data_IF_642692237084
#
_entry.id   IF_642692237084
#
_cell.length_a   1.000
_cell.length_b   1.000
_cell.length_c   1.000
_cell.angle_alpha   90.00
_cell.angle_beta   90.00
_cell.angle_gamma   90.00
#
_symmetry.space_group_name_H-M   'P 1'
#
loop_
_entity.id
_entity.type
_entity.pdbx_description
1 polymer ?
#
# COMPACT_ATOMS: atom_id res chain seq x y z
N UNK A 1 5.50 -76.28 -157.68
CA UNK A 1 5.83 -76.14 -156.67
C UNK A 1 6.56 -77.30 -156.02
N UNK A 2 7.30 -76.67 -154.95
CA UNK A 2 8.31 -77.19 -154.60
C UNK A 2 7.60 -78.22 -152.90
N UNK A 3 8.15 -78.96 -152.03
CA UNK A 3 8.12 -79.50 -150.71
C UNK A 3 9.38 -80.06 -150.39
N UNK A 4 10.07 -79.03 -149.24
CA UNK A 4 11.27 -79.06 -148.60
C UNK A 4 10.94 -79.66 -147.21
N UNK A 5 10.98 -80.86 -146.74
CA UNK A 5 11.10 -81.39 -145.43
C UNK A 5 12.72 -81.90 -145.25
N UNK A 6 12.64 -80.53 -144.71
CA UNK A 6 13.97 -80.28 -143.54
C UNK A 6 13.76 -81.30 -142.55
N UNK A 7 15.01 -82.73 -142.20
CA UNK A 7 15.32 -83.32 -140.94
C UNK A 7 15.60 -82.84 -139.79
N UNK A 8 14.52 -83.02 -138.89
CA UNK A 8 14.40 -82.27 -138.04
C UNK A 8 15.18 -83.63 -136.44
N UNK A 9 15.98 -83.37 -136.05
CA UNK A 9 17.33 -83.97 -135.80
C UNK A 9 16.37 -84.05 -134.01
N UNK A 10 16.30 -85.40 -133.00
CA UNK A 10 16.03 -85.25 -131.87
C UNK A 10 17.19 -84.75 -130.95
N UNK A 11 16.52 -83.85 -129.60
CA UNK A 11 17.54 -83.28 -128.60
C UNK A 11 17.85 -84.12 -128.03
N UNK A 12 19.03 -84.46 -127.43
CA UNK A 12 19.62 -85.37 -126.54
C UNK A 12 19.09 -84.89 -125.08
N UNK A 13 19.27 -86.30 -124.41
CA UNK A 13 18.83 -86.52 -123.29
C UNK A 13 18.89 -85.51 -122.11
N UNK A 14 18.02 -85.05 -121.41
CA UNK A 14 18.43 -84.35 -120.36
C UNK A 14 19.07 -84.99 -119.37
N UNK A 15 20.37 -84.84 -118.72
CA UNK A 15 20.58 -85.89 -117.81
C UNK A 15 20.45 -84.71 -116.18
N UNK A 16 20.27 -85.27 -115.04
CA UNK A 16 19.77 -84.51 -113.89
C UNK A 16 21.11 -83.90 -113.20
N UNK A 17 20.92 -82.86 -112.73
CA UNK A 17 22.19 -81.69 -112.33
C UNK A 17 22.52 -82.39 -110.65
N UNK A 18 23.58 -83.20 -110.79
CA UNK A 18 23.66 -83.41 -109.29
C UNK A 18 25.14 -82.66 -108.71
N UNK A 19 25.24 -81.33 -109.24
CA UNK A 19 25.82 -79.95 -108.67
C UNK A 19 25.67 -79.99 -106.89
N UNK A 20 23.83 -79.68 -106.93
CA UNK A 20 22.86 -79.42 -105.80
C UNK A 20 23.16 -80.70 -105.11
N UNK A 21 23.49 -82.30 -105.44
CA UNK A 21 23.66 -83.00 -104.58
C UNK A 21 24.49 -82.91 -103.88
N UNK A 22 25.77 -82.60 -103.94
CA UNK A 22 26.78 -82.74 -103.98
C UNK A 22 27.34 -81.46 -103.05
N UNK A 23 26.46 -80.21 -103.16
CA UNK A 23 26.28 -79.28 -102.52
C UNK A 23 25.85 -79.25 -101.05
N UNK A 24 24.59 -79.95 -101.09
CA UNK A 24 24.13 -80.24 -100.31
C UNK A 24 24.84 -81.52 -99.17
N UNK A 25 25.25 -82.44 -99.98
CA UNK A 25 26.25 -83.65 -99.34
C UNK A 25 27.76 -83.13 -98.46
N UNK A 26 28.13 -81.72 -99.15
CA UNK A 26 28.93 -81.27 -98.36
C UNK A 26 28.70 -80.39 -97.02
N UNK A 27 27.42 -79.97 -97.47
CA UNK A 27 26.97 -79.28 -96.26
C UNK A 27 25.99 -79.93 -95.30
N UNK A 28 26.35 -81.25 -95.73
CA UNK A 28 25.36 -81.66 -94.82
C UNK A 28 26.54 -82.61 -93.67
N UNK A 29 27.97 -82.73 -93.90
CA UNK A 29 28.64 -83.35 -93.43
C UNK A 29 29.65 -81.61 -92.85
N UNK A 30 29.47 -80.60 -93.12
CA UNK A 30 29.47 -79.43 -91.87
C UNK A 30 28.14 -78.98 -91.24
N UNK A 31 27.28 -79.47 -91.61
CA UNK A 31 26.13 -78.91 -90.69
C UNK A 31 26.00 -80.18 -88.94
N UNK A 32 26.99 -79.95 -88.67
CA UNK A 32 26.59 -80.99 -87.29
C UNK A 32 26.76 -79.39 -86.20
N UNK A 33 25.25 -79.44 -86.28
CA UNK A 33 24.41 -78.30 -85.10
C UNK A 33 24.94 -78.74 -84.04
N UNK A 34 25.48 -79.03 -83.34
CA UNK A 34 26.06 -78.91 -82.36
C UNK A 34 25.59 -77.46 -81.16
N UNK A 35 24.34 -78.01 -80.10
CA UNK A 35 24.35 -76.23 -79.53
C UNK A 35 25.21 -76.26 -78.26
N UNK A 36 25.67 -75.39 -77.92
CA UNK A 36 26.17 -75.27 -76.56
C UNK A 36 25.46 -74.23 -75.49
N UNK A 37 24.99 -75.40 -74.26
CA UNK A 37 24.17 -74.23 -73.31
C UNK A 37 25.09 -73.92 -72.12
N UNK A 38 25.05 -72.80 -71.79
CA UNK A 38 25.47 -72.51 -70.73
C UNK A 38 24.84 -71.55 -69.75
N UNK A 39 24.36 -72.38 -68.37
CA UNK A 39 23.94 -71.70 -67.10
C UNK A 39 24.69 -71.11 -66.43
N UNK A 40 24.05 -69.43 -65.67
CA UNK A 40 25.21 -68.77 -64.90
C UNK A 40 24.54 -68.32 -63.84
N UNK A 41 24.77 -68.31 -62.53
CA UNK A 41 24.68 -67.79 -61.85
C UNK A 41 25.81 -66.51 -61.01
N UNK A 42 25.01 -64.97 -61.29
CA UNK A 42 26.05 -63.61 -60.78
C UNK A 42 25.69 -63.53 -59.49
N UNK A 43 26.32 -63.87 -58.42
CA UNK A 43 25.98 -63.84 -56.80
C UNK A 43 25.81 -62.60 -56.47
N UNK A 44 27.70 -62.33 -56.49
CA UNK A 44 27.96 -60.94 -55.83
C UNK A 44 28.90 -60.51 -55.89
N UNK A 45 29.72 -59.05 -55.81
CA UNK A 45 30.86 -59.15 -56.06
C UNK A 45 31.31 -58.27 -54.73
N UNK A 46 32.74 -58.17 -53.74
CA UNK A 46 33.35 -57.80 -52.82
C UNK A 46 34.35 -57.44 -53.00
N UNK A 47 34.58 -56.34 -52.09
CA UNK A 47 35.78 -55.36 -51.94
C UNK A 47 36.18 -54.68 -53.34
N UNK A 48 34.87 -53.77 -53.54
CA UNK A 48 35.46 -53.02 -54.82
C UNK A 48 36.11 -52.08 -54.80
N UNK A 49 36.52 -51.73 -55.64
CA UNK A 49 37.26 -50.35 -56.25
C UNK A 49 35.91 -49.09 -56.34
N UNK A 50 36.25 -48.33 -55.04
CA UNK A 50 35.12 -46.95 -55.57
C UNK A 50 35.51 -46.29 -56.51
N UNK A 51 34.69 -45.75 -57.71
CA UNK A 51 34.81 -44.95 -58.59
C UNK A 51 34.68 -43.03 -58.37
N UNK A 52 33.14 -43.28 -57.36
CA UNK A 52 32.89 -42.06 -56.81
C UNK A 52 34.30 -41.14 -56.01
N UNK A 53 33.80 -40.03 -56.37
CA UNK A 53 34.50 -38.83 -55.30
C UNK A 53 33.49 -38.55 -54.37
N UNK A 54 32.37 -38.59 -54.08
CA UNK A 54 31.01 -38.05 -52.96
C UNK A 54 30.19 -38.96 -52.47
N UNK A 55 29.96 -40.51 -52.98
CA UNK A 55 29.61 -41.95 -52.94
C UNK A 55 30.19 -42.84 -52.53
N UNK A 56 29.75 -44.18 -52.98
CA UNK A 56 29.92 -45.34 -53.09
C UNK A 56 30.00 -45.84 -54.56
N UNK A 57 30.53 -46.27 -55.45
CA UNK A 57 30.00 -46.69 -56.83
C UNK A 57 28.33 -47.66 -56.60
N UNK A 58 27.98 -47.78 -57.92
CA UNK A 58 26.54 -48.23 -58.15
C UNK A 58 26.71 -49.28 -59.15
N UNK A 59 27.00 -50.68 -58.43
CA UNK A 59 28.01 -51.67 -59.45
C UNK A 59 26.80 -52.65 -59.94
N UNK A 60 27.04 -52.33 -61.25
CA UNK A 60 26.69 -53.41 -61.97
C UNK A 60 27.27 -54.67 -62.90
N UNK A 61 27.23 -55.79 -63.19
CA UNK A 61 27.97 -56.63 -63.70
C UNK A 61 27.10 -57.07 -65.56
N UNK A 62 28.05 -56.80 -66.33
CA UNK A 62 27.86 -57.35 -67.64
C UNK A 62 28.60 -58.63 -68.27
N UNK A 63 27.82 -59.66 -68.59
CA UNK A 63 28.30 -60.86 -68.81
C UNK A 63 28.31 -60.96 -70.50
N UNK A 64 29.47 -61.42 -70.96
CA UNK A 64 29.70 -61.36 -72.38
C UNK A 64 30.18 -63.05 -72.62
N UNK A 65 29.39 -63.59 -73.74
CA UNK A 65 29.67 -64.81 -74.26
C UNK A 65 29.61 -64.48 -75.58
N UNK A 66 30.46 -65.06 -76.45
CA UNK A 66 30.88 -64.67 -77.72
C UNK A 66 30.11 -63.05 -78.24
N UNK A 67 29.16 -63.13 -78.95
CA UNK A 67 28.17 -61.87 -79.47
C UNK A 67 27.14 -62.25 -78.68
N UNK A 68 26.97 -62.37 -77.60
CA UNK A 68 25.89 -62.78 -76.72
C UNK A 68 26.20 -61.71 -75.21
N UNK A 69 25.87 -61.11 -74.85
CA UNK A 69 25.78 -60.05 -73.57
C UNK A 69 24.48 -59.66 -72.92
N UNK A 70 24.21 -60.06 -71.28
CA UNK A 70 23.66 -59.46 -70.78
C UNK A 70 24.00 -58.94 -69.77
N UNK A 71 23.28 -58.12 -69.11
CA UNK A 71 23.71 -57.50 -67.53
C UNK A 71 22.61 -57.36 -66.06
N UNK A 72 23.51 -57.87 -65.12
CA UNK A 72 22.67 -57.71 -64.12
C UNK A 72 22.12 -56.47 -63.72
N UNK A 73 21.15 -56.89 -62.75
CA UNK A 73 20.24 -55.56 -62.19
C UNK A 73 21.16 -54.18 -61.30
N UNK A 74 21.45 -53.33 -61.35
CA UNK A 74 22.22 -52.23 -60.54
C UNK A 74 22.47 -51.87 -59.41
N UNK A 75 22.98 -52.05 -58.51
CA UNK A 75 23.08 -52.02 -56.88
C UNK A 75 23.63 -50.95 -56.39
N UNK A 76 22.87 -50.07 -55.97
CA UNK A 76 23.24 -48.16 -55.34
C UNK A 76 23.65 -48.19 -54.28
N UNK A 77 25.16 -47.78 -54.33
CA UNK A 77 26.25 -47.28 -53.16
C UNK A 77 26.40 -48.58 -52.55
N UNK A 78 27.38 -49.25 -53.35
CA UNK A 78 27.91 -50.44 -52.67
C UNK A 78 29.01 -50.95 -53.20
N UNK A 79 30.29 -50.87 -52.74
CA UNK A 79 31.45 -51.97 -52.91
C UNK A 79 30.83 -53.53 -52.40
N UNK A 80 30.25 -54.13 -52.56
CA UNK A 80 30.01 -55.18 -51.65
C UNK A 80 28.75 -55.39 -52.28
N UNK A 81 28.46 -55.37 -53.56
CA UNK A 81 26.78 -55.84 -54.00
C UNK A 81 26.46 -57.05 -54.06
N UNK A 82 25.06 -57.61 -54.40
CA UNK A 82 24.03 -58.55 -54.12
C UNK A 82 23.64 -58.80 -55.21
N UNK A 83 23.85 -59.71 -56.11
CA UNK A 83 22.84 -59.34 -57.77
C UNK A 83 21.49 -60.80 -57.43
N UNK A 84 22.53 -62.03 -56.56
CA UNK A 84 21.93 -62.87 -57.34
C UNK A 84 21.06 -63.32 -58.74
N UNK A 85 21.68 -62.70 -60.23
CA UNK A 85 21.16 -63.09 -60.99
C UNK A 85 21.42 -64.02 -61.47
N UNK A 86 20.49 -65.08 -62.66
CA UNK A 86 20.78 -66.03 -63.30
C UNK A 86 20.28 -65.92 -64.68
N UNK A 87 21.14 -66.01 -65.15
CA UNK A 87 21.24 -66.02 -67.01
C UNK A 87 22.03 -67.32 -67.99
N UNK A 88 21.12 -67.33 -69.17
CA UNK A 88 21.01 -68.25 -70.03
C UNK A 88 21.68 -67.94 -70.90
N UNK A 89 22.80 -68.34 -71.80
CA UNK A 89 23.14 -69.06 -72.97
C UNK A 89 23.33 -69.74 -73.82
N UNK A 90 22.80 -69.28 -75.13
CA UNK A 90 23.29 -70.51 -76.25
C UNK A 90 23.80 -69.99 -77.30
N UNK A 91 24.71 -70.82 -77.51
CA UNK A 91 25.85 -70.34 -78.73
C UNK A 91 25.95 -71.73 -79.69
N UNK A 92 26.18 -71.53 -81.06
CA UNK A 92 26.33 -72.25 -81.90
C UNK A 92 27.94 -73.16 -82.03
N UNK A 93 28.66 -72.24 -81.75
CA UNK A 93 30.45 -72.44 -81.83
C UNK A 93 30.55 -72.48 -80.12
N UNK A 94 31.38 -73.73 -79.99
CA UNK A 94 31.85 -73.80 -78.69
C UNK A 94 32.93 -72.75 -78.14
N UNK A 95 32.37 -72.36 -76.69
CA UNK A 95 32.68 -70.93 -76.57
C UNK A 95 34.28 -71.33 -75.81
N UNK A 96 35.07 -71.05 -75.88
CA UNK A 96 36.34 -71.10 -75.10
C UNK A 96 36.18 -70.85 -73.79
N UNK A 97 35.82 -69.07 -73.66
CA UNK A 97 35.54 -68.04 -72.49
C UNK A 97 34.78 -67.50 -72.60
N UNK A 98 34.39 -67.15 -71.05
CA UNK A 98 33.28 -65.89 -70.51
C UNK A 98 33.63 -65.04 -69.92
N UNK A 99 33.51 -63.63 -70.53
CA UNK A 99 33.69 -62.26 -69.87
C UNK A 99 33.06 -62.23 -68.70
N UNK A 100 33.32 -61.17 -67.34
CA UNK A 100 32.63 -60.75 -66.16
C UNK A 100 32.60 -59.00 -66.29
N UNK A 101 32.46 -58.18 -66.42
CA UNK A 101 33.07 -56.70 -66.46
C UNK A 101 31.95 -56.48 -65.42
N UNK A 102 32.49 -55.57 -64.07
CA UNK A 102 31.89 -54.49 -63.22
C UNK A 102 31.86 -53.81 -63.60
N UNK A 103 30.72 -52.17 -63.58
CA UNK A 103 30.41 -51.30 -63.99
C UNK A 103 29.77 -50.23 -62.91
N UNK A 104 30.31 -49.05 -62.78
CA UNK A 104 29.82 -47.93 -62.35
C UNK A 104 28.68 -47.73 -63.06
N UNK A 105 27.29 -47.06 -62.40
CA UNK A 105 26.09 -47.15 -63.46
C UNK A 105 26.05 -45.32 -63.44
N UNK A 106 27.30 -44.77 -63.71
CA UNK A 106 26.93 -43.03 -63.16
C UNK A 106 25.85 -42.31 -64.04
N UNK A 107 25.03 -42.15 -63.22
CA UNK A 107 23.49 -40.99 -63.62
C UNK A 107 23.78 -39.41 -63.30
N UNK A 108 25.13 -38.83 -63.04
CA UNK A 108 25.39 -37.41 -62.39
C UNK A 108 26.18 -36.64 -63.32
N UNK A 109 25.82 -35.52 -63.86
CA UNK A 109 26.50 -35.02 -64.18
C UNK A 109 28.28 -34.07 -65.16
N UNK A 110 28.71 -35.30 -65.30
CA UNK A 110 30.33 -35.74 -65.61
C UNK A 110 30.32 -36.79 -66.43
N UNK A 111 30.34 -36.35 -68.17
CA UNK A 111 30.61 -37.70 -69.10
C UNK A 111 29.76 -39.15 -68.50
N UNK A 112 28.62 -39.31 -69.32
CA UNK A 112 27.77 -40.47 -69.06
C UNK A 112 28.25 -41.59 -69.98
N UNK A 113 29.22 -42.28 -69.11
CA UNK A 113 29.87 -43.44 -69.20
C UNK A 113 30.42 -44.18 -68.49
N UNK A 114 29.64 -45.65 -67.61
CA UNK A 114 30.05 -46.14 -67.01
C UNK A 114 31.63 -46.16 -67.06
N UNK A 115 32.10 -46.35 -65.08
CA UNK A 115 33.15 -46.32 -64.70
C UNK A 115 33.44 -47.67 -64.89
N UNK A 116 34.65 -48.09 -65.16
CA UNK A 116 35.25 -49.41 -64.90
C UNK A 116 35.86 -49.80 -63.54
N UNK A 117 35.10 -50.90 -62.80
CA UNK A 117 35.17 -51.22 -62.11
C UNK A 117 36.10 -52.67 -61.83
N UNK A 118 36.41 -52.95 -63.05
CA UNK A 118 37.28 -54.22 -62.80
C UNK A 118 36.48 -55.70 -63.87
N UNK A 119 37.55 -56.09 -64.44
CA UNK A 119 37.25 -57.44 -65.09
C UNK A 119 37.28 -58.86 -65.03
N UNK A 120 37.07 -59.88 -65.26
CA UNK A 120 37.95 -60.89 -65.13
C UNK A 120 36.92 -61.74 -66.47
N UNK A 121 38.16 -63.19 -67.01
CA UNK A 121 37.52 -64.03 -67.97
C UNK A 121 37.83 -65.42 -66.87
N UNK A 122 36.59 -65.79 -67.35
CA UNK A 122 36.62 -67.56 -66.94
C UNK A 122 37.20 -68.83 -68.13
N UNK A 123 37.73 -69.07 -68.47
CA UNK A 123 38.37 -70.49 -69.42
C UNK A 123 37.24 -71.88 -68.83
N UNK A 124 36.73 -71.85 -70.04
CA UNK A 124 35.50 -73.25 -69.82
C UNK A 124 36.32 -74.69 -70.00
N UNK A 125 37.38 -74.80 -70.59
CA UNK A 125 38.46 -75.56 -70.23
C UNK A 125 37.40 -76.90 -70.94
N UNK A 126 37.25 -78.32 -70.44
CA UNK A 126 36.77 -79.55 -70.20
C UNK A 126 35.00 -79.70 -69.81
N UNK A 127 34.56 -78.25 -69.54
CA UNK A 127 33.59 -78.07 -68.87
C UNK A 127 32.11 -78.34 -69.60
N UNK A 128 32.44 -78.60 -70.75
CA UNK A 128 30.95 -78.88 -71.66
C UNK A 128 31.56 -79.81 -72.00
N UNK A 129 32.38 -81.25 -72.14
CA UNK A 129 32.58 -82.20 -72.67
C UNK A 129 32.19 -83.31 -70.95
N UNK A 130 32.69 -82.12 -70.08
CA UNK A 130 32.46 -83.15 -68.23
C UNK A 130 31.37 -83.07 -67.55
N UNK A 131 30.91 -82.12 -68.37
CA UNK A 131 29.48 -81.62 -67.59
C UNK A 131 29.46 -80.92 -65.94
N UNK A 132 30.53 -80.78 -65.36
CA UNK A 132 31.60 -80.34 -64.31
C UNK A 132 30.78 -78.89 -64.09
N UNK A 133 30.49 -78.60 -63.09
CA UNK A 133 29.96 -76.93 -62.39
C UNK A 133 31.18 -76.62 -61.45
N UNK A 134 31.25 -75.04 -61.66
CA UNK A 134 32.08 -74.69 -61.40
C UNK A 134 31.27 -73.39 -60.29
N UNK A 135 31.79 -73.03 -58.91
CA UNK A 135 31.14 -72.14 -58.31
C UNK A 135 32.32 -72.02 -56.89
N UNK A 136 32.59 -69.78 -57.35
CA UNK A 136 33.69 -69.89 -56.66
C UNK A 136 33.85 -68.44 -56.78
N UNK A 137 34.85 -67.50 -55.89
CA UNK A 137 35.06 -66.46 -56.29
C UNK A 137 36.48 -66.23 -57.36
N UNK A 138 36.24 -65.26 -58.32
CA UNK A 138 37.01 -64.93 -59.50
C UNK A 138 38.02 -63.20 -58.93
N UNK A 139 39.16 -63.08 -59.24
CA UNK A 139 39.61 -61.81 -58.43
C UNK A 139 39.63 -60.66 -60.24
N UNK A 140 39.05 -60.12 -59.76
CA UNK A 140 38.91 -58.50 -60.79
C UNK A 140 40.15 -58.10 -61.15
N UNK A 141 40.62 -57.81 -62.62
CA UNK A 141 41.62 -57.86 -63.21
C UNK A 141 41.60 -56.28 -63.48
N UNK A 142 42.61 -55.63 -63.99
CA UNK A 142 42.88 -53.92 -63.72
C UNK A 142 42.31 -52.85 -62.83
N UNK A 143 41.89 -53.37 -61.56
CA UNK A 143 41.68 -52.53 -60.68
C UNK A 143 42.76 -52.99 -59.31
N UNK A 144 42.73 -52.18 -58.16
CA UNK A 144 43.25 -52.58 -57.20
C UNK A 144 43.15 -53.63 -56.58
N UNK A 145 41.75 -54.07 -56.06
CA UNK A 145 40.93 -54.59 -55.24
C UNK A 145 39.38 -54.84 -56.27
N UNK A 146 39.10 -56.31 -55.59
CA UNK A 146 37.65 -56.76 -56.32
C UNK A 146 38.03 -58.27 -56.27
N UNK A 147 36.64 -58.87 -56.49
CA UNK A 147 36.18 -59.98 -56.01
C UNK A 147 34.77 -60.48 -56.76
N UNK A 148 34.59 -61.12 -57.93
CA UNK A 148 33.19 -61.37 -58.43
C UNK A 148 33.05 -63.27 -57.69
N UNK A 149 32.33 -62.96 -57.30
CA UNK A 149 31.53 -64.58 -57.06
C UNK A 149 30.05 -65.32 -58.49
N UNK A 150 30.47 -66.34 -58.83
CA UNK A 150 29.89 -66.90 -59.57
C UNK A 150 29.73 -68.17 -59.92
N UNK A 151 28.45 -69.02 -59.98
CA UNK A 151 28.42 -70.59 -60.60
C UNK A 151 28.05 -70.70 -61.66
N UNK A 152 29.05 -71.68 -62.39
CA UNK A 152 28.39 -72.06 -64.30
C UNK A 152 28.46 -73.50 -64.08
N UNK A 153 27.30 -73.88 -65.38
CA UNK A 153 27.27 -75.19 -65.35
C UNK A 153 27.42 -75.38 -67.10
N UNK A 154 27.65 -75.97 -67.57
CA UNK A 154 28.05 -76.31 -69.16
C UNK A 154 27.38 -77.14 -69.52
N UNK A 155 26.69 -77.44 -70.58
CA UNK A 155 26.24 -78.53 -71.77
C UNK A 155 26.33 -78.53 -72.99
N UNK A 156 26.55 -79.66 -73.61
CA UNK A 156 26.46 -79.59 -75.06
C UNK A 156 25.52 -80.40 -75.49
N UNK A 157 24.68 -80.28 -76.35
CA UNK A 157 23.45 -80.54 -77.05
C UNK A 157 24.01 -81.09 -78.67
N UNK A 158 22.91 -82.39 -79.09
CA UNK A 158 23.73 -82.43 -79.84
C UNK A 158 22.00 -83.08 -80.96
N UNK A 159 21.47 -82.79 -82.25
CA UNK A 159 20.42 -83.66 -82.79
C UNK A 159 20.29 -84.96 -82.24
N UNK A 160 19.26 -85.73 -82.46
CA UNK A 160 19.11 -87.13 -82.42
C UNK A 160 19.28 -88.13 -83.81
N UNK A 161 20.01 -88.98 -83.75
CA UNK A 161 20.46 -89.74 -85.10
C UNK A 161 18.77 -90.18 -85.99
N UNK A 162 19.75 -90.36 -87.19
CA UNK A 162 18.81 -91.10 -88.32
C UNK A 162 19.65 -92.33 -89.18
N UNK A 163 20.56 -93.10 -88.43
CA UNK A 163 21.17 -93.62 -88.83
C UNK A 163 20.67 -95.18 -89.50
N UNK A 164 19.74 -95.61 -89.06
CA UNK A 164 19.48 -97.44 -88.91
C UNK A 164 18.83 -97.34 -90.02
N UNK A 165 17.92 -96.59 -91.00
CA UNK A 165 16.54 -96.84 -91.79
C UNK A 165 17.18 -96.95 -93.73
N UNK A 166 18.04 -96.32 -94.30
CA UNK A 166 18.30 -95.81 -95.35
C UNK A 166 18.77 -97.42 -95.73
N UNK A 167 19.87 -98.18 -95.45
CA UNK A 167 20.51 -99.48 -95.52
C UNK A 167 19.26 -100.43 -96.12
N UNK A 168 18.21 -100.59 -95.99
CA UNK A 168 17.80 -101.49 -96.22
C UNK A 168 16.61 -101.49 -97.13
N UNK A 169 16.57 -100.47 -97.79
CA UNK A 169 15.27 -99.92 -99.13
C UNK A 169 15.81 -100.90 -100.25
N UNK A 170 17.03 -100.74 -100.90
CA UNK A 170 17.57 -101.02 -101.71
C UNK A 170 17.19 -102.56 -102.30
N UNK A 171 17.19 -103.28 -100.94
CA UNK A 171 16.80 -104.99 -101.42
C UNK A 171 15.41 -105.06 -101.36
N UNK A 172 14.45 -104.61 -101.55
CA UNK A 172 13.07 -105.06 -101.36
C UNK A 172 12.46 -104.27 -102.67
N UNK A 173 12.81 -103.49 -103.70
CA UNK A 173 12.14 -103.24 -104.44
C UNK A 173 11.37 -104.34 -105.56
N UNK A 174 11.55 -105.61 -105.12
CA UNK A 174 11.45 -106.89 -106.51
C UNK A 174 10.30 -107.93 -105.44
N UNK A 175 10.09 -107.57 -104.47
CA UNK A 175 8.65 -108.02 -103.74
C UNK A 175 7.44 -107.70 -103.43
N UNK A 176 7.37 -106.70 -103.86
CA UNK A 176 5.80 -105.75 -103.50
C UNK A 176 5.01 -105.87 -104.12
N UNK A 177 4.09 -106.91 -103.85
CA UNK A 177 2.69 -107.37 -104.40
C UNK A 177 1.29 -107.58 -103.95
N UNK A 178 1.84 -107.65 -102.17
CA UNK A 178 1.20 -108.80 -101.37
C UNK A 178 1.23 -108.14 -99.81
N UNK A 179 2.28 -107.28 -99.82
CA UNK A 179 2.69 -106.22 -98.38
C UNK A 179 2.00 -105.52 -98.39
N UNK A 180 1.54 -104.68 -99.45
CA UNK A 180 1.22 -103.26 -98.97
C UNK A 180 -0.24 -102.99 -98.70
N UNK A 181 -1.37 -103.98 -98.26
CA UNK A 181 -2.12 -104.12 -97.80
C UNK A 181 -2.28 -103.75 -96.26
N UNK A 182 -1.19 -104.60 -95.59
CA UNK A 182 -0.99 -105.08 -94.12
C UNK A 182 -0.06 -103.79 -93.88
N UNK A 183 0.45 -103.26 -94.58
CA UNK A 183 1.60 -101.74 -94.18
C UNK A 183 0.53 -100.85 -93.77
N UNK A 184 -0.35 -100.26 -95.01
CA UNK A 184 -1.03 -99.53 -94.86
C UNK A 184 -1.93 -99.18 -93.49
N UNK A 185 -3.04 -100.88 -93.62
CA UNK A 185 -3.47 -100.95 -92.39
C UNK A 185 -2.91 -100.25 -90.67
N UNK A 186 -1.79 -101.12 -90.79
CA UNK A 186 -0.85 -100.27 -89.83
C UNK A 186 -0.27 -98.73 -89.47
N UNK A 187 -0.04 -98.16 -90.77
CA UNK A 187 -0.13 -97.03 -90.97
C UNK A 187 -1.63 -96.01 -90.44
N UNK A 188 -2.14 -96.30 -90.92
CA UNK A 188 -4.18 -95.63 -91.11
C UNK A 188 -4.00 -96.02 -88.96
N UNK A 189 -3.79 -97.23 -88.76
CA UNK A 189 -3.82 -97.35 -87.63
C UNK A 189 -2.96 -96.30 -86.13
N UNK A 190 -1.53 -96.04 -86.88
CA UNK A 190 -0.39 -95.34 -86.38
C UNK A 190 -0.85 -93.75 -86.25
N UNK A 191 -1.14 -93.18 -87.74
CA UNK A 191 -1.82 -92.20 -87.68
C UNK A 191 -2.87 -91.89 -86.96
N UNK A 192 -3.97 -92.64 -86.74
CA UNK A 192 -5.38 -92.61 -85.92
C UNK A 192 -5.30 -92.59 -84.72
N UNK A 193 -4.10 -93.48 -84.05
CA UNK A 193 -3.59 -93.09 -82.79
C UNK A 193 -3.00 -91.71 -82.42
N UNK A 194 -2.17 -91.21 -83.71
CA UNK A 194 -1.88 -89.68 -83.26
C UNK A 194 -2.55 -88.75 -83.56
N UNK A 195 -3.72 -88.93 -83.91
CA UNK A 195 -5.07 -87.82 -84.23
C UNK A 195 -4.98 -87.96 -82.91
N UNK A 196 -6.02 -89.08 -82.35
CA UNK A 196 -6.46 -89.01 -81.34
C UNK A 196 -5.18 -88.49 -79.97
N UNK A 197 -4.14 -88.82 -80.46
CA UNK A 197 -3.36 -87.84 -78.91
C UNK A 197 -2.68 -86.72 -79.40
N UNK A 198 -3.29 -85.73 -80.67
CA UNK A 198 -3.76 -84.47 -81.11
C UNK A 198 -4.73 -83.88 -80.12
N UNK A 199 -5.93 -84.69 -80.59
CA UNK A 199 -7.39 -84.29 -79.80
C UNK A 199 -6.87 -84.49 -78.60
N UNK A 200 -6.69 -85.50 -77.75
CA UNK A 200 -6.11 -85.04 -76.30
C UNK A 200 -5.26 -84.22 -75.85
N UNK A 201 -4.37 -83.77 -76.67
CA UNK A 201 -2.97 -82.69 -76.33
C UNK A 201 -3.99 -81.01 -76.44
N UNK A 202 -5.13 -81.31 -77.55
CA UNK A 202 -5.37 -79.92 -77.22
C UNK A 202 -6.97 -79.48 -76.44
N UNK A 203 -7.32 -80.50 -76.19
CA UNK A 203 -8.53 -80.43 -75.31
C UNK A 203 -7.81 -80.07 -73.53
N UNK A 204 -6.39 -81.13 -73.33
CA UNK A 204 -5.86 -80.91 -72.12
C UNK A 204 -5.00 -79.06 -72.18
N UNK A 205 -4.77 -78.12 -73.13
CA UNK A 205 -4.28 -77.23 -73.88
C UNK A 205 -5.47 -76.46 -73.70
N UNK A 206 -6.45 -76.60 -73.82
CA UNK A 206 -8.01 -75.63 -73.45
C UNK A 206 -8.56 -75.88 -72.43
N UNK A 207 -8.13 -76.84 -71.01
CA UNK A 207 -8.23 -76.78 -69.88
C UNK A 207 -7.11 -75.93 -69.06
N UNK A 208 -6.19 -76.14 -69.91
CA UNK A 208 -5.04 -75.01 -69.23
C UNK A 208 -5.17 -73.80 -69.37
N UNK A 209 -5.74 -73.36 -70.79
CA UNK A 209 -5.65 -71.92 -71.15
C UNK A 209 -7.31 -71.18 -70.20
N UNK A 210 -8.49 -72.35 -69.85
CA UNK A 210 -9.42 -71.66 -69.25
C UNK A 210 -9.25 -71.52 -67.76
N UNK A 211 -8.28 -72.81 -67.06
CA UNK A 211 -7.62 -72.79 -66.10
C UNK A 211 -7.03 -71.21 -65.51
N UNK A 212 -5.97 -70.66 -66.70
CA UNK A 212 -5.20 -69.47 -66.73
C UNK A 212 -6.62 -68.20 -66.35
N UNK A 213 -7.34 -68.47 -67.38
CA UNK A 213 -8.11 -67.70 -67.66
C UNK A 213 -9.31 -67.00 -66.04
N UNK A 214 -9.47 -68.09 -65.72
CA UNK A 214 -10.05 -68.41 -63.77
C UNK A 214 -9.35 -67.92 -63.44
N UNK A 215 -8.01 -68.14 -62.81
CA UNK A 215 -6.99 -67.42 -62.21
C UNK A 215 -6.58 -66.03 -62.53
N UNK A 216 -6.73 -65.52 -63.30
CA UNK A 216 -6.49 -63.83 -64.07
C UNK A 216 -7.80 -63.72 -63.23
N UNK A 217 -8.98 -64.06 -63.71
CA UNK A 217 -10.20 -62.87 -63.33
C UNK A 217 -9.92 -63.11 -61.44
N UNK A 218 -9.69 -64.27 -60.95
CA UNK A 218 -9.54 -64.28 -59.26
C UNK A 218 -8.70 -63.11 -59.26
N UNK A 219 -7.56 -63.59 -59.52
CA UNK A 219 -6.68 -62.35 -58.95
C UNK A 219 -7.06 -60.72 -59.36
N UNK A 220 -7.70 -60.58 -60.52
CA UNK A 220 -7.98 -59.16 -60.79
C UNK A 220 -9.19 -58.90 -59.62
N UNK A 221 -10.21 -59.70 -59.34
CA UNK A 221 -10.98 -59.57 -58.25
C UNK A 221 -10.31 -59.51 -56.94
N UNK A 222 -9.61 -60.01 -56.62
CA UNK A 222 -8.49 -60.13 -55.20
C UNK A 222 -8.02 -58.55 -55.18
N UNK A 223 -7.44 -58.04 -56.28
CA UNK A 223 -6.62 -56.94 -56.75
C UNK A 223 -7.35 -56.03 -56.11
N UNK A 224 -8.63 -55.52 -56.70
CA UNK A 224 -9.87 -54.59 -56.61
C UNK A 224 -10.60 -54.68 -54.73
N UNK A 225 -10.72 -55.87 -54.87
CA UNK A 225 -11.03 -55.97 -53.14
C UNK A 225 -10.05 -55.30 -52.53
N UNK A 226 -8.51 -55.48 -52.78
CA UNK A 226 -7.56 -54.63 -51.82
C UNK A 226 -7.80 -53.57 -51.89
N UNK A 227 -7.60 -52.82 -53.45
CA UNK A 227 -7.83 -51.49 -53.39
C UNK A 227 -8.85 -50.76 -52.73
N UNK A 228 -10.15 -51.32 -52.53
CA UNK A 228 -11.30 -51.55 -51.86
C UNK A 228 -11.15 -50.47 -50.47
N UNK A 229 -10.84 -51.77 -50.00
CA UNK A 229 -10.12 -52.25 -48.21
C UNK A 229 -9.16 -50.87 -48.08
N UNK A 230 -7.87 -50.41 -49.05
CA UNK A 230 -6.85 -49.58 -49.16
C UNK A 230 -7.57 -48.38 -48.43
N UNK A 231 -8.67 -48.23 -50.01
CA UNK A 231 -9.53 -46.83 -49.43
C UNK A 231 -10.14 -46.65 -48.38
N UNK A 232 -10.79 -47.50 -48.00
CA UNK A 232 -11.49 -48.11 -46.68
C UNK A 232 -10.84 -47.34 -45.44
N UNK A 233 -9.81 -48.08 -45.41
CA UNK A 233 -8.31 -47.63 -44.54
C UNK A 233 -8.13 -46.12 -44.35
N UNK A 234 -8.12 -45.95 -45.58
CA UNK A 234 -7.91 -44.02 -45.88
C UNK A 234 -8.66 -43.22 -45.51
N UNK A 235 -9.96 -43.40 -45.92
CA UNK A 235 -10.92 -42.61 -45.31
C UNK A 235 -11.44 -42.38 -43.46
N UNK A 236 -10.75 -43.96 -43.18
CA UNK A 236 -10.96 -43.73 -41.70
C UNK A 236 -9.82 -43.16 -41.50
N UNK A 237 -8.57 -43.51 -42.06
CA UNK A 237 -7.58 -42.34 -41.50
C UNK A 237 -7.82 -40.94 -41.34
N UNK A 238 -8.42 -40.32 -42.46
CA UNK A 238 -9.18 -38.85 -42.56
C UNK A 238 -9.98 -38.61 -41.38
N UNK A 239 -11.06 -39.53 -41.46
CA UNK A 239 -12.39 -39.26 -40.20
C UNK A 239 -11.30 -39.50 -38.68
N UNK A 240 -10.47 -39.70 -38.73
CA UNK A 240 -9.55 -39.67 -37.40
C UNK A 240 -8.60 -38.61 -37.15
N UNK A 241 -8.13 -37.99 -37.81
CA UNK A 241 -7.39 -36.69 -38.32
C UNK A 241 -8.07 -35.45 -37.58
N UNK A 242 -9.48 -35.52 -38.79
CA UNK A 242 -10.52 -34.30 -38.78
C UNK A 242 -10.43 -34.80 -37.19
N UNK A 243 -11.48 -35.44 -36.65
CA UNK A 243 -11.37 -35.34 -34.94
C UNK A 243 -10.26 -35.32 -33.87
N UNK A 244 -9.19 -35.68 -34.26
CA UNK A 244 -8.20 -35.33 -33.51
C UNK A 244 -7.96 -33.73 -33.95
N UNK A 245 -8.11 -32.81 -35.32
CA UNK A 245 -8.15 -31.61 -35.15
C UNK A 245 -9.37 -30.59 -34.39
N UNK A 246 -10.59 -31.44 -34.57
CA UNK A 246 -11.72 -30.71 -33.91
C UNK A 246 -11.51 -30.98 -32.13
N UNK A 247 -11.14 -32.18 -31.89
CA UNK A 247 -10.23 -31.83 -30.31
C UNK A 247 -9.18 -30.82 -30.01
N UNK A 248 -8.30 -30.84 -30.87
CA UNK A 248 -7.62 -29.51 -30.71
C UNK A 248 -8.18 -27.97 -30.51
N UNK A 249 -8.44 -27.93 -31.69
CA UNK A 249 -9.45 -26.51 -31.57
C UNK A 249 -10.62 -26.33 -30.18
N UNK A 250 -11.40 -27.57 -29.67
CA UNK A 250 -12.00 -27.55 -28.75
C UNK A 250 -11.05 -27.05 -27.51
N UNK A 251 -9.70 -28.45 -27.61
CA UNK A 251 -8.72 -27.79 -26.19
C UNK A 251 -7.95 -26.27 -26.54
N UNK A 252 -7.84 -25.85 -27.36
CA UNK A 252 -7.39 -24.71 -27.25
C UNK A 252 -8.40 -23.50 -26.87
N UNK A 253 -10.20 -23.39 -27.09
CA UNK A 253 -10.77 -22.55 -26.60
C UNK A 253 -11.19 -23.02 -25.39
N UNK A 254 -11.39 -24.21 -24.60
CA UNK A 254 -11.30 -24.55 -23.23
C UNK A 254 -10.11 -23.31 -22.64
N UNK A 255 -8.78 -23.31 -23.04
CA UNK A 255 -7.75 -22.42 -22.35
C UNK A 255 -7.92 -21.27 -22.61
N UNK A 256 -8.81 -20.47 -23.71
CA UNK A 256 -8.87 -19.08 -23.88
C UNK A 256 -10.17 -19.19 -22.83
N UNK A 257 -10.68 -19.65 -22.64
CA UNK A 257 -12.16 -19.49 -21.42
C UNK A 257 -11.47 -19.22 -20.12
N UNK A 258 -9.98 -20.38 -19.98
CA UNK A 258 -9.77 -20.52 -18.37
C UNK A 258 -8.77 -19.55 -18.47
N UNK A 259 -8.18 -18.70 -19.07
CA UNK A 259 -7.35 -17.38 -19.28
C UNK A 259 -8.12 -16.34 -19.04
N UNK A 260 -9.16 -16.35 -19.85
CA UNK A 260 -10.52 -15.03 -19.13
C UNK A 260 -10.84 -14.82 -17.90
N UNK A 261 -11.62 -16.40 -17.42
CA UNK A 261 -11.69 -16.52 -15.82
C UNK A 261 -10.59 -15.75 -14.83
N UNK A 262 -9.32 -16.72 -15.40
CA UNK A 262 -8.55 -15.98 -14.36
C UNK A 262 -7.96 -14.80 -14.42
N UNK A 263 -8.48 -13.47 -15.57
CA UNK A 263 -7.95 -12.15 -16.02
C UNK A 263 -9.31 -11.68 -15.30
N UNK A 264 -10.83 -12.33 -15.15
CA UNK A 264 -11.80 -11.98 -14.28
C UNK A 264 -11.43 -12.25 -12.25
N UNK A 265 -10.93 -13.42 -11.98
CA UNK A 265 -10.93 -13.33 -10.77
C UNK A 265 -9.93 -12.57 -10.44
N UNK A 266 -8.90 -11.69 -11.40
CA UNK A 266 -7.89 -11.39 -10.62
C UNK A 266 -8.16 -9.52 -10.40
N UNK A 267 -9.15 -9.29 -11.69
CA UNK A 267 -9.84 -8.27 -11.93
C UNK A 267 -10.77 -8.05 -10.38
N UNK A 268 -11.15 -8.73 -9.78
CA UNK A 268 -12.49 -9.30 -9.00
C UNK A 268 -11.97 -8.92 -7.29
N UNK A 269 -10.22 -9.73 -7.04
CA UNK A 269 -9.84 -9.42 -6.23
C UNK A 269 -8.94 -8.00 -6.32
N UNK A 270 -8.44 -7.39 -7.09
CA UNK A 270 -7.96 -6.65 -7.28
C UNK A 270 -8.66 -5.09 -6.77
N UNK A 271 -10.52 -5.63 -6.95
CA UNK A 271 -11.64 -4.47 -6.81
C UNK A 271 -11.85 -4.61 -5.38
N UNK A 272 -11.89 -6.18 -4.82
CA UNK A 272 -12.04 -6.10 -3.31
C UNK A 272 -11.04 -5.78 -2.44
N UNK A 273 -9.81 -5.27 -2.83
CA UNK A 273 -8.90 -4.82 -2.23
C UNK A 273 -9.10 -3.32 -2.60
N UNK A 274 -9.84 -2.44 -3.28
CA UNK A 274 -9.32 -1.28 -3.01
C UNK A 274 -10.30 -0.85 -2.41
N UNK A 275 -11.75 -1.79 -2.21
CA UNK A 275 -12.87 -1.65 -1.39
C UNK A 275 -12.18 -1.78 -0.32
N UNK A 276 -11.69 -2.42 0.13
CA UNK A 276 -11.65 -3.04 1.35
C UNK A 276 -10.17 -1.71 2.15
N UNK A 277 -9.55 -1.07 1.06
CA UNK A 277 -8.86 0.15 1.56
C UNK A 277 -9.11 1.55 1.63
N UNK A 278 -10.52 1.54 0.63
CA UNK A 278 -11.30 2.80 0.93
C UNK A 278 -12.18 2.52 2.29
N UNK A 279 -12.71 1.22 2.81
CA UNK A 279 -13.33 0.97 3.90
C UNK A 279 -12.29 1.38 5.15
N UNK A 280 -11.11 1.14 5.24
CA UNK A 280 -10.23 1.87 5.94
C UNK A 280 -9.56 2.86 6.19
N UNK A 281 -10.45 3.46 4.99
CA UNK A 281 -9.63 5.89 4.88
C UNK A 281 -10.96 5.98 5.12
N UNK A 282 -12.23 5.48 5.65
CA UNK A 282 -13.55 5.89 5.95
C UNK A 282 -13.48 5.79 7.61
N UNK A 283 -12.91 4.01 7.74
CA UNK A 283 -13.36 4.17 9.34
C UNK A 283 -12.00 5.22 10.07
N UNK A 284 -10.84 5.18 9.60
CA UNK A 284 -10.34 6.23 10.15
C UNK A 284 -10.73 8.01 10.08
N UNK A 285 -11.38 8.15 9.39
CA UNK A 285 -11.72 9.13 9.06
C UNK A 285 -12.82 9.88 10.41
N UNK A 286 -14.34 8.17 10.26
CA UNK A 286 -14.89 8.39 11.32
C UNK A 286 -14.43 8.81 12.02
N UNK A 287 -13.29 7.85 12.59
CA UNK A 287 -12.91 7.84 14.02
C UNK A 287 -12.06 9.48 14.46
N UNK A 288 -11.45 10.07 13.21
CA UNK A 288 -10.78 11.47 13.50
C UNK A 288 -12.03 12.29 13.83
N UNK A 289 -13.25 12.03 12.84
CA UNK A 289 -14.97 13.08 13.10
C UNK A 289 -14.82 12.94 14.32
N UNK A 290 -14.72 11.84 15.23
CA UNK A 290 -15.45 11.66 16.82
C UNK A 290 -14.81 12.24 17.53
N UNK A 291 -13.45 11.92 17.51
CA UNK A 291 -12.29 12.58 18.57
C UNK A 291 -12.92 13.87 18.33
N UNK A 292 -12.45 14.61 17.45
CA UNK A 292 -12.76 16.15 16.81
C UNK A 292 -14.22 16.46 17.48
N UNK A 293 -15.52 15.63 17.68
CA UNK A 293 -16.79 16.29 17.83
C UNK A 293 -16.41 16.23 19.45
N UNK A 294 -15.41 14.78 20.22
CA UNK A 294 -15.15 15.13 21.63
C UNK A 294 -14.50 16.51 22.43
N UNK A 295 -13.74 16.37 21.23
CA UNK A 295 -12.63 17.51 21.55
C UNK A 295 -13.32 18.79 21.75
N UNK A 296 -14.57 18.94 20.92
CA UNK A 296 -15.78 19.63 20.58
C UNK A 296 -16.67 20.03 21.81
N UNK A 297 -17.61 19.20 22.02
CA UNK A 297 -17.79 18.88 23.35
C UNK A 297 -17.33 19.24 24.72
N UNK A 298 -16.13 19.14 24.88
CA UNK A 298 -15.07 19.41 25.95
C UNK A 298 -15.00 21.01 26.14
N UNK A 299 -15.00 21.40 24.96
CA UNK A 299 -14.69 23.08 24.84
C UNK A 299 -16.08 23.42 24.90
N UNK A 300 -17.06 22.96 24.57
CA UNK A 300 -18.38 23.73 25.09
C UNK A 300 -18.46 23.25 26.56
N UNK A 301 -18.53 21.85 26.97
CA UNK A 301 -18.77 22.19 28.64
C UNK A 301 -17.91 23.11 29.21
N UNK A 302 -16.43 23.44 28.81
CA UNK A 302 -15.42 24.57 29.45
C UNK A 302 -16.29 25.77 29.20
N UNK A 303 -16.79 25.89 28.29
CA UNK A 303 -17.22 27.30 28.21
C UNK A 303 -18.54 27.84 28.96
N UNK A 304 -19.23 27.00 29.50
CA UNK A 304 -20.50 26.31 30.13
C UNK A 304 -20.40 26.43 31.29
N UNK A 305 -19.54 25.79 32.27
CA UNK A 305 -19.02 26.06 33.53
C UNK A 305 -18.13 27.70 33.86
N UNK A 306 -17.49 28.56 32.73
CA UNK A 306 -17.28 29.60 33.12
C UNK A 306 -18.53 30.55 32.61
N UNK A 307 -19.57 30.05 32.38
CA UNK A 307 -20.60 30.88 32.20
C UNK A 307 -21.23 31.06 33.16
N UNK A 308 -21.52 29.80 34.02
CA UNK A 308 -21.77 29.32 35.50
C UNK A 308 -21.42 30.24 36.60
N UNK A 309 -19.78 30.46 36.11
CA UNK A 309 -19.19 31.15 37.39
C UNK A 309 -19.25 32.67 37.39
N UNK A 310 -19.68 32.91 35.84
CA UNK A 310 -20.09 34.43 35.95
C UNK A 310 -21.34 34.98 35.98
N UNK A 311 -22.08 33.92 36.02
CA UNK A 311 -24.08 33.91 37.06
C UNK A 311 -23.41 34.17 38.38
N UNK A 312 -22.61 33.15 38.99
CA UNK A 312 -22.65 33.32 40.55
C UNK A 312 -22.21 34.39 40.86
N UNK A 313 -20.82 35.06 40.21
CA UNK A 313 -19.99 36.36 40.19
C UNK A 313 -21.49 37.66 39.77
N UNK A 314 -22.06 37.33 38.91
CA UNK A 314 -22.85 38.79 38.70
C UNK A 314 -24.11 38.57 39.90
N UNK A 315 -24.53 37.43 40.37
CA UNK A 315 -25.79 37.31 41.75
C UNK A 315 -24.46 37.90 42.38
N UNK A 316 -23.55 37.77 43.10
CA UNK A 316 -23.06 38.44 44.28
C UNK A 316 -22.70 39.82 43.98
N UNK A 317 -22.67 40.19 43.48
CA UNK A 317 -22.16 41.77 42.51
C UNK A 317 -24.18 42.86 42.75
N UNK A 318 -24.88 41.52 42.36
CA UNK A 318 -26.30 42.17 42.12
C UNK A 318 -26.69 42.61 44.16
N UNK A 319 -26.41 41.27 44.57
CA UNK A 319 -26.38 41.18 45.95
C UNK A 319 -25.89 42.57 46.89
N UNK A 320 -24.92 42.80 46.67
CA UNK A 320 -23.81 43.79 47.20
C UNK A 320 -24.24 45.01 46.72
N UNK A 321 -25.13 45.44 45.49
CA UNK A 321 -25.26 46.60 44.62
C UNK A 321 -26.61 46.95 46.03
N UNK A 322 -27.89 45.78 46.11
CA UNK A 322 -28.94 45.69 47.01
C UNK A 322 -28.53 46.15 48.36
N UNK A 323 -27.71 45.61 49.12
CA UNK A 323 -26.95 46.07 50.19
C UNK A 323 -26.39 47.37 50.15
N UNK A 324 -26.22 47.69 49.04
CA UNK A 324 -25.58 49.29 48.88
C UNK A 324 -26.76 50.11 49.07
N UNK A 325 -27.86 49.85 47.92
CA UNK A 325 -28.68 50.57 47.85
C UNK A 325 -29.50 50.68 49.51
N UNK A 326 -30.15 49.73 49.87
CA UNK A 326 -30.56 49.47 51.27
C UNK A 326 -29.46 50.38 52.41
N UNK A 327 -28.25 50.26 52.79
CA UNK A 327 -27.40 51.26 53.04
C UNK A 327 -27.73 52.66 52.90
N UNK A 328 -27.92 53.02 51.59
CA UNK A 328 -28.23 54.25 50.91
C UNK A 328 -29.58 55.33 51.39
N UNK A 329 -30.21 54.17 51.50
CA UNK A 329 -31.83 54.28 51.69
C UNK A 329 -31.43 54.80 53.52
N UNK A 330 -31.01 53.43 53.81
CA UNK A 330 -31.04 54.22 55.39
C UNK A 330 -30.10 55.59 55.62
N UNK A 331 -28.67 55.52 55.41
CA UNK A 331 -28.30 56.93 54.58
C UNK A 331 -29.40 58.56 55.18
N UNK A 332 -30.27 58.24 54.05
CA UNK A 332 -31.12 58.96 53.67
C UNK A 332 -31.92 59.35 54.50
N UNK A 333 -32.30 58.33 55.42
CA UNK A 333 -33.85 58.62 56.37
C UNK A 333 -32.88 59.14 57.59
N UNK A 334 -31.38 58.61 57.86
CA UNK A 334 -30.61 59.13 58.92
C UNK A 334 -30.54 60.99 58.78
N UNK A 335 -30.11 61.42 57.72
CA UNK A 335 -29.90 62.54 57.24
C UNK A 335 -31.55 63.39 57.17
N UNK A 336 -32.65 62.79 56.93
CA UNK A 336 -33.51 63.46 56.57
C UNK A 336 -34.06 64.00 58.34
N UNK A 337 -34.00 62.37 58.97
CA UNK A 337 -34.53 62.58 60.79
C UNK A 337 -32.95 63.92 61.60
N UNK A 338 -31.95 63.68 61.17
CA UNK A 338 -30.86 64.93 61.46
C UNK A 338 -31.63 66.17 61.15
N UNK A 339 -31.55 66.57 59.89
CA UNK A 339 -32.22 67.98 59.56
C UNK A 339 -33.78 68.30 59.93
N UNK A 340 -34.96 67.06 60.17
CA UNK A 340 -35.52 67.84 60.73
C UNK A 340 -35.41 68.15 62.79
N UNK A 341 -34.60 67.53 63.32
CA UNK A 341 -33.73 67.59 64.40
C UNK A 341 -33.33 69.22 64.35
N UNK A 342 -32.32 69.75 63.43
CA UNK A 342 -31.92 70.87 63.31
C UNK A 342 -32.69 71.85 62.74
N UNK A 343 -33.97 71.91 61.97
CA UNK A 343 -35.28 72.60 62.12
C UNK A 343 -35.61 72.41 62.92
N UNK A 344 -35.91 72.06 64.08
CA UNK A 344 -36.80 72.28 65.34
C UNK A 344 -35.67 73.14 66.52
N UNK A 345 -34.48 72.55 66.26
CA UNK A 345 -33.29 73.58 67.38
C UNK A 345 -33.44 75.15 66.78
N UNK A 346 -33.65 75.14 65.27
CA UNK A 346 -33.50 76.15 65.06
C UNK A 346 -34.69 77.25 65.13
N UNK A 347 -35.94 76.53 65.28
CA UNK A 347 -37.11 77.14 65.76
C UNK A 347 -37.15 77.28 67.34
N UNK A 348 -36.78 77.03 67.93
CA UNK A 348 -36.41 76.95 69.43
C UNK A 348 -35.51 77.94 70.00
N UNK A 349 -34.09 78.21 68.94
CA UNK A 349 -33.20 79.44 69.56
C UNK A 349 -34.22 80.76 68.35
N UNK A 350 -34.79 80.64 67.51
CA UNK A 350 -35.61 81.59 67.38
C UNK A 350 -36.79 82.42 68.20
N UNK A 351 -37.24 81.32 68.68
CA UNK A 351 -38.24 81.86 70.12
C UNK A 351 -37.18 82.21 71.60
N UNK A 352 -36.60 81.42 71.36
CA UNK A 352 -35.70 82.23 72.86
C UNK A 352 -35.06 83.47 72.26
N UNK A 353 -34.79 83.87 70.98
CA UNK A 353 -34.19 85.00 70.77
C UNK A 353 -35.20 86.26 70.61
N UNK A 354 -36.66 85.86 69.99
CA UNK A 354 -37.93 86.59 70.72
C UNK A 354 -38.22 86.70 71.94
N UNK A 355 -38.01 86.07 73.34
CA UNK A 355 -37.87 86.35 74.48
C UNK A 355 -37.03 87.07 74.77
N UNK A 356 -35.84 86.97 74.41
CA UNK A 356 -34.72 88.15 74.87
C UNK A 356 -34.94 89.47 74.32
N UNK A 357 -35.52 89.59 73.27
CA UNK A 357 -35.89 91.14 72.51
C UNK A 357 -36.70 91.27 73.16
N UNK A 358 -37.51 90.82 73.99
CA UNK A 358 -39.26 90.76 74.87
C UNK A 358 -38.81 91.53 76.19
N UNK A 359 -37.68 91.07 76.57
CA UNK A 359 -37.06 91.08 78.00
C UNK A 359 -36.42 92.40 77.52
N UNK A 360 -35.35 92.42 76.52
CA UNK A 360 -34.85 93.90 76.17
C UNK A 360 -35.42 94.81 76.20
N UNK A 361 -36.40 95.08 75.79
CA UNK A 361 -37.31 95.88 75.31
C UNK A 361 -37.90 96.15 76.73
N UNK A 362 -38.27 95.26 77.64
CA UNK A 362 -39.55 95.91 78.73
C UNK A 362 -37.84 96.47 79.34
N UNK A 363 -36.60 96.31 79.50
CA UNK A 363 -35.53 97.04 80.38
C UNK A 363 -35.62 98.43 79.74
N UNK A 364 -35.54 98.61 78.83
CA UNK A 364 -35.42 100.15 77.93
C UNK A 364 -36.44 100.94 78.87
N UNK A 365 -37.84 100.46 78.62
CA UNK A 365 -38.85 101.14 78.82
C UNK A 365 -38.52 102.01 80.99
N UNK A 366 -38.02 100.73 81.60
CA UNK A 366 -37.59 101.26 82.69
C UNK A 366 -36.37 101.73 82.97
N UNK A 367 -35.15 102.48 82.17
CA UNK A 367 -34.32 103.00 81.58
C UNK A 367 -34.60 104.36 81.68
N UNK A 368 -35.90 104.45 80.76
CA UNK A 368 -36.82 105.56 80.48
C UNK A 368 -36.97 106.36 81.31
N UNK A 369 -37.88 105.57 82.62
CA UNK A 369 -38.76 105.86 83.71
C UNK A 369 -37.84 106.49 84.57
N UNK A 370 -36.63 106.13 84.81
CA UNK A 370 -35.19 106.02 85.14
C UNK A 370 -34.49 107.54 85.12
N UNK A 371 -34.72 107.70 83.90
CA UNK A 371 -33.63 109.11 83.21
C UNK A 371 -34.91 110.27 83.50
N UNK A 372 -35.98 110.39 83.56
CA UNK A 372 -37.56 111.31 84.01
C UNK A 372 -36.75 111.63 85.61
N UNK A 373 -36.86 110.74 86.21
CA UNK A 373 -36.80 110.89 87.67
C UNK A 373 -35.41 111.49 88.02
N UNK A 374 -34.23 111.48 87.20
CA UNK A 374 -32.92 111.70 87.24
C UNK A 374 -32.94 113.59 86.96
N UNK A 375 -33.46 114.02 85.97
CA UNK A 375 -33.69 115.39 85.72
C UNK A 375 -34.40 116.36 86.61
N UNK A 376 -35.29 115.66 87.30
CA UNK A 376 -36.25 116.15 87.66
C UNK A 376 -35.06 116.41 89.10
N UNK A 377 -34.45 115.56 89.98
CA UNK A 377 -33.39 116.10 90.90
C UNK A 377 -32.25 116.59 90.42
N UNK A 378 -31.61 116.79 89.02
CA UNK A 378 -30.41 117.86 88.81
C UNK A 378 -31.38 119.33 88.78
N UNK A 379 -32.19 119.80 88.45
CA UNK A 379 -33.63 120.95 89.15
C UNK A 379 -32.85 121.37 90.17
N UNK A 380 -33.44 120.52 90.89
CA UNK A 380 -33.23 120.76 92.51
C UNK A 380 -31.53 120.90 93.48
N UNK A 381 -31.13 120.03 92.42
CA UNK A 381 -29.51 120.55 92.93
C UNK A 381 -28.90 121.88 92.40
N UNK A 382 -29.79 122.00 91.61
CA UNK A 382 -29.17 123.77 90.78
C UNK A 382 -29.30 124.40 92.65
N UNK A 383 -30.36 124.98 92.65
CA UNK A 383 -31.09 125.55 93.58
C UNK A 383 -30.45 126.03 94.82
N UNK A 384 -29.80 124.99 95.33
CA UNK A 384 -28.56 124.73 96.21
C UNK A 384 -27.54 124.98 96.79
N UNK A 385 -26.48 125.50 95.27
CA UNK A 385 -25.41 125.42 95.06
C UNK A 385 -25.00 127.05 95.31
N UNK A 386 -25.87 128.11 94.67
CA UNK A 386 -26.14 129.09 94.52
C UNK A 386 -26.01 129.99 95.92
N UNK A 387 -26.99 129.48 96.83
CA UNK A 387 -26.65 129.61 98.69
C UNK A 387 -25.46 129.41 99.10
N UNK A 388 -24.54 128.18 99.05
CA UNK A 388 -23.13 127.80 99.47
C UNK A 388 -22.42 129.10 99.02
N UNK A 389 -22.05 128.94 98.09
CA UNK A 389 -21.09 130.05 97.38
C UNK A 389 -21.17 131.27 97.95
N UNK A 390 -22.29 132.13 98.62
CA UNK A 390 -22.78 133.08 99.36
C UNK A 390 -22.14 132.72 100.69
N UNK A 391 -21.93 131.79 101.60
CA UNK A 391 -21.75 131.67 102.69
C UNK A 391 -20.54 131.73 103.08
N UNK A 392 -19.75 131.10 102.24
CA UNK A 392 -17.83 130.79 102.04
C UNK A 392 -17.46 131.85 102.29
N UNK A 393 -17.69 133.00 101.59
CA UNK A 393 -16.80 134.74 101.36
C UNK A 393 -17.20 134.94 102.75
N UNK A 394 -18.00 134.94 103.71
CA UNK A 394 -18.27 135.62 104.50
C UNK A 394 -17.01 135.09 106.20
N UNK A 395 -16.91 133.71 105.37
CA UNK A 395 -16.44 133.20 106.34
C UNK A 395 -14.99 133.43 106.85
N UNK A 396 -14.44 133.98 105.77
CA UNK A 396 -12.50 133.66 105.35
C UNK A 396 -12.42 135.32 105.97
N UNK A 397 -13.63 136.21 105.96
CA UNK A 397 -13.27 137.69 106.50
C UNK A 397 -13.24 137.50 107.66
N UNK A 398 -13.98 136.91 108.82
CA UNK A 398 -13.98 136.87 110.17
C UNK A 398 -13.16 136.02 110.36
N UNK A 399 -11.99 135.10 110.51
CA UNK A 399 -11.10 134.72 111.15
C UNK A 399 -10.21 135.38 110.77
N UNK A 400 -9.63 136.57 110.42
CA UNK A 400 -8.53 137.30 110.16
C UNK A 400 -8.93 138.30 111.57
N UNK A 401 -10.01 138.85 112.07
CA UNK A 401 -9.68 139.90 113.13
C UNK A 401 -9.93 138.84 114.98
N UNK A 402 -10.22 137.55 114.46
CA UNK A 402 -9.69 136.63 115.76
C UNK A 402 -8.33 136.77 115.93
N UNK A 403 -7.36 136.73 114.98
CA UNK A 403 -6.30 136.86 115.69
C UNK A 403 -5.70 137.99 116.05
N UNK A 404 -6.04 139.12 115.94
CA UNK A 404 -5.83 140.42 116.30
C UNK A 404 -6.42 140.61 118.01
N UNK A 405 -7.33 139.89 118.25
CA UNK A 405 -8.09 140.10 119.80
C UNK A 405 -7.25 139.28 120.52
N UNK A 406 -7.02 138.05 120.23
CA UNK A 406 -6.52 136.84 121.51
C UNK A 406 -5.30 137.46 121.85
N UNK A 407 -4.36 138.63 121.60
CA UNK A 407 -3.34 138.93 121.19
C UNK A 407 -3.26 140.09 122.61
N UNK A 408 -4.71 140.44 122.93
CA UNK A 408 -4.75 141.74 123.72
C UNK A 408 -5.54 141.39 125.12
N UNK A 409 -6.16 139.94 125.22
CA UNK A 409 -6.66 139.64 126.40
C UNK A 409 -5.29 139.00 127.30
N UNK A 410 -4.69 138.57 126.63
CA UNK A 410 -3.72 137.72 127.61
C UNK A 410 -2.91 139.12 128.44
N UNK A 411 -2.03 140.00 128.07
CA UNK A 411 -2.08 141.33 128.93
C UNK A 411 -3.17 141.54 130.08
N UNK A 412 -3.61 141.23 130.03
CA UNK A 412 -5.14 141.37 131.33
C UNK A 412 -4.81 140.25 132.34
N UNK A 413 -4.72 139.05 131.72
CA UNK A 413 -4.58 138.57 132.91
C UNK A 413 -3.43 138.27 133.77
N UNK A 414 -2.23 138.49 132.94
CA UNK A 414 -1.35 139.05 134.03
C UNK A 414 -1.22 140.06 135.20
N UNK A 415 -2.38 140.86 135.11
CA UNK A 415 -2.61 141.91 135.85
C UNK A 415 -3.28 141.92 137.00
N UNK A 416 -4.49 140.43 136.37
CA UNK A 416 -5.33 140.21 137.35
C UNK A 416 -5.46 138.75 138.71
N UNK A 417 -4.34 138.07 138.31
CA UNK A 417 -3.83 137.87 139.10
C UNK A 417 -2.44 138.12 140.13
N UNK A 418 -1.89 139.26 139.73
CA UNK A 418 -1.02 139.86 141.08
C UNK A 418 -2.03 140.52 141.89
N UNK A 419 -3.53 140.55 141.88
CA UNK A 419 -4.60 141.04 143.41
C UNK A 419 -4.87 140.04 144.24
N UNK A 420 -5.07 138.80 143.96
CA UNK A 420 -5.51 137.40 144.45
C UNK A 420 -4.35 136.99 145.44
N UNK A 421 -2.72 137.20 144.92
CA UNK A 421 -2.07 137.03 145.61
C UNK A 421 -1.92 137.53 147.05
N UNK A 422 -2.60 138.94 147.19
CA UNK A 422 -2.39 139.97 148.19
C UNK A 422 -3.79 139.43 148.85
N UNK A 423 -4.85 139.14 148.88
CA UNK A 423 -5.79 139.05 149.24
C UNK A 423 -5.74 137.71 150.70
N UNK A 424 -5.12 136.77 149.66
CA UNK A 424 -4.60 135.44 150.62
C UNK A 424 -3.33 135.58 151.52
N UNK A 425 -2.84 136.51 151.32
CA UNK A 425 -2.14 136.91 152.48
C UNK A 425 -2.19 137.35 153.84
N UNK A 426 -3.38 138.07 153.78
CA UNK A 426 -4.14 138.84 154.58
C UNK A 426 -4.72 137.86 155.58
N UNK A 427 -5.70 136.98 154.57
CA UNK A 427 -6.79 136.12 155.52
C UNK A 427 -6.13 134.97 156.06
N UNK A 428 -4.62 134.46 156.08
CA UNK A 428 -4.08 133.60 156.78
C UNK A 428 -3.63 134.51 157.73
N UNK A 429 -3.08 135.77 158.05
CA UNK A 429 -2.28 135.75 159.53
C UNK A 429 -3.79 135.82 160.68
N UNK A 430 -4.99 135.96 159.96
CA UNK A 430 -5.83 136.04 161.25
C UNK A 430 -6.28 134.95 161.71
N UNK A 431 -6.26 133.72 160.82
CA UNK A 431 -5.68 132.33 161.09
C UNK A 431 -4.96 132.11 162.03
N UNK A 432 -3.77 132.48 161.91
CA UNK A 432 -2.53 132.37 162.62
C UNK A 432 -2.72 132.46 164.41
N UNK A 433 -3.60 133.88 164.77
CA UNK A 433 -4.03 134.82 165.40
C UNK A 433 -5.20 133.77 166.17
N UNK A 434 -5.86 133.04 165.81
CA UNK A 434 -6.87 132.62 166.43
C UNK A 434 -6.71 131.02 166.96
N UNK A 435 -5.81 130.11 166.29
CA UNK A 435 -5.02 128.98 166.85
C UNK A 435 -4.48 129.32 168.27
N UNK A 436 -3.89 130.18 168.15
CA UNK A 436 -3.28 130.71 169.59
C UNK A 436 -4.02 131.28 170.67
N UNK A 437 -5.31 130.90 171.04
CA UNK A 437 -6.31 131.57 171.72
C UNK A 437 -6.86 130.36 172.16
N UNK A 438 -7.18 129.23 171.16
CA UNK A 438 -7.69 127.91 171.26
C UNK A 438 -6.97 126.88 172.16
N UNK A 439 -5.67 127.20 172.03
CA UNK A 439 -4.44 126.42 172.57
C UNK A 439 -4.43 126.82 174.47
N UNK A 440 -5.52 127.85 174.94
CA UNK A 440 -5.43 128.11 176.73
C UNK A 440 -6.83 128.28 176.92
N UNK A 441 -7.72 127.39 176.20
CA UNK A 441 -9.36 127.13 176.49
C UNK A 441 -9.27 126.26 176.86
N UNK A 442 -8.61 124.67 176.15
CA UNK A 442 -8.17 123.62 176.39
C UNK A 442 -7.75 123.07 177.46
N UNK A 443 -6.52 123.90 178.03
CA UNK A 443 -5.51 123.21 179.20
C UNK A 443 -6.13 123.72 180.28
N UNK A 444 -7.18 125.02 180.62
CA UNK A 444 -8.22 125.21 181.53
C UNK A 444 -9.56 124.30 181.65
N UNK A 445 -9.81 123.29 180.75
CA UNK A 445 -10.87 122.67 180.65
C UNK A 445 -10.64 120.93 181.42
N UNK A 446 -9.47 120.25 181.21
CA UNK A 446 -9.26 118.92 181.80
C UNK A 446 -8.71 119.47 183.27
N UNK A 447 -8.37 120.48 183.31
CA UNK A 447 -7.79 120.42 185.12
C UNK A 447 -9.15 120.64 186.09
N UNK A 448 -10.59 120.82 185.93
CA UNK A 448 -11.24 120.74 186.21
C UNK A 448 -11.95 119.42 186.28
N UNK A 449 -12.03 118.24 184.91
CA UNK A 449 -12.36 117.17 185.05
C UNK A 449 -11.26 116.10 185.97
N UNK A 450 -10.74 116.96 186.56
CA UNK A 450 -9.74 116.13 187.37
C UNK A 450 -10.40 116.61 189.49
N UNK A 451 -11.06 117.04 188.83
CA UNK A 451 -12.07 117.23 190.27
C UNK A 451 -13.28 117.10 190.54
N UNK A 452 -14.37 116.67 189.89
CA UNK A 452 -15.79 116.54 190.01
C UNK A 452 -15.85 114.98 190.04
N UNK A 453 -14.83 114.11 189.64
CA UNK A 453 -15.30 112.85 189.91
C UNK A 453 -14.33 111.98 191.17
N UNK A 454 -13.48 113.27 191.87
CA UNK A 454 -13.29 112.96 193.35
C UNK A 454 -14.55 113.05 194.30
N UNK A 455 -15.88 114.15 193.71
CA UNK A 455 -16.51 114.48 194.93
C UNK A 455 -17.99 113.75 194.84
N UNK A 456 -18.27 113.43 193.34
CA UNK A 456 -20.07 112.79 193.63
C UNK A 456 -19.94 111.00 194.08
N UNK A 457 -18.58 110.20 194.40
CA UNK A 457 -19.02 109.35 194.70
C UNK A 457 -18.37 108.92 195.94
N UNK A 458 -18.75 110.13 196.54
CA UNK A 458 -18.66 110.00 198.49
C UNK A 458 -20.24 109.86 198.58
N UNK A 459 -20.90 110.86 198.09
CA UNK A 459 -22.85 111.43 198.67
C UNK A 459 -23.70 111.22 198.28
N UNK A 460 -24.15 110.53 197.38
CA UNK A 460 -25.26 109.82 196.74
C UNK A 460 -25.68 109.02 198.17
N UNK A 461 -25.37 108.93 198.72
CA UNK A 461 -25.92 107.57 200.25
C UNK A 461 -26.19 108.89 201.35
N UNK A 462 -25.70 110.00 201.33
CA UNK A 462 -26.27 110.80 202.39
C UNK A 462 -26.63 112.67 202.46
N UNK A 463 -27.55 113.25 202.25
CA UNK A 463 -28.95 112.76 203.33
C UNK A 463 -29.50 114.04 203.04
N UNK A 464 -30.89 114.62 202.11
CA UNK A 464 -31.70 114.97 202.38
C UNK A 464 -31.47 116.29 202.64
N UNK A 465 -32.83 117.65 202.13
CA UNK A 465 -34.28 116.94 201.95
C UNK A 465 -35.26 118.06 201.98
N UNK A 466 -36.23 118.14 201.26
CA UNK A 466 -37.10 118.83 202.22
C UNK A 466 -37.35 120.38 202.53
N UNK A 467 -38.39 121.29 201.78
CA UNK A 467 -38.86 122.33 202.40
C UNK A 467 -38.15 123.52 201.93
N UNK A 468 -38.29 124.55 201.17
CA UNK A 468 -39.93 125.67 201.41
C UNK A 468 -38.82 126.78 201.92
N UNK A 469 -39.43 127.68 201.73
CA UNK A 469 -39.25 129.33 202.16
C UNK A 469 -38.42 130.15 201.45
N UNK A 470 -39.13 131.82 201.30
CA UNK A 470 -38.37 132.75 200.74
C UNK A 470 -37.50 132.99 199.38
#
# INVERSE_FOLDING_TARGET
MPSVFKRVSRPDPIVPDTTLDQELGNAADDANLTLYFVNLAVASASDLVNADFGGKSDPFCKVTLGEVSQRTVTVQNSLDPVWNDQMNFFVADKPDKITFHVFDEDTGMGSGKDDSLGEVEFEFSDMFETGVKYEGELKLRNVKKGRIRVALRCRMMKPIETEIKLGYVEKQLEGKGKEQEATVAALDESEKLREDAIEELSTKEQEIIQKADELAEKQKLHQTELTEKEQRILDQAQAIEQKIQDYEEAQVALKETELKKQEAETKLTAAEEEILRKAEELETKERENAEALTAKEKEILAAADKLEEKERAHDEVVKKMEQTEALRVEVENELTAKEQVIQEQAKQIELKAKESAEALSAKELEILEASKALSEREAAAKDAQEKQDTTQAELDAMSKEKELLEAEVEKVTVTARRLEIKKDAELKALNEEKASVEKELKEARSQYETLEDEVEKKEAQCCGGDCSVM
#
